data_IF_841737905644
#
_entry.id   IF_841737905644
#
_cell.length_a   1.000
_cell.length_b   1.000
_cell.length_c   1.000
_cell.angle_alpha   90.00
_cell.angle_beta   90.00
_cell.angle_gamma   90.00
#
_symmetry.space_group_name_H-M   'P 1'
#
loop_
_entity.id
_entity.type
_entity.pdbx_description
1 polymer ?
#
# COMPACT_ATOMS: atom_id res chain seq x y z
N UNK A 1 21.09 -10.17 -14.58
CA UNK A 1 21.37 -9.13 -14.62
C UNK A 1 19.80 -8.26 -14.80
N UNK A 2 19.18 -8.19 -13.66
CA UNK A 2 17.85 -7.57 -13.40
C UNK A 2 18.10 -6.30 -13.72
N UNK A 3 17.13 -5.49 -14.74
CA UNK A 3 17.53 -3.84 -14.81
C UNK A 3 16.71 -3.39 -14.03
N UNK A 4 16.93 -2.81 -13.18
CA UNK A 4 16.95 -1.61 -12.00
C UNK A 4 15.79 -1.25 -13.45
N UNK A 5 14.40 -1.19 -12.12
CA UNK A 5 13.18 -0.19 -11.97
C UNK A 5 13.58 1.62 -12.30
N UNK A 6 12.39 1.85 -12.71
CA UNK A 6 12.44 3.43 -12.38
C UNK A 6 12.74 3.87 -10.59
N UNK A 7 13.10 4.79 -10.76
CA UNK A 7 12.85 5.17 -9.09
C UNK A 7 12.46 6.97 -8.75
N UNK A 8 11.65 6.94 -7.97
CA UNK A 8 11.25 8.23 -7.67
C UNK A 8 11.38 8.71 -6.34
N UNK A 9 11.03 10.63 -6.55
CA UNK A 9 11.57 11.38 -5.18
C UNK A 9 10.58 11.43 -4.22
N UNK A 10 9.22 11.06 -4.80
CA UNK A 10 8.11 10.75 -3.66
C UNK A 10 7.42 9.53 -4.19
N UNK A 11 7.35 8.48 -3.04
CA UNK A 11 6.25 7.32 -3.14
C UNK A 11 5.26 7.63 -2.18
N UNK A 12 4.21 7.33 -2.28
CA UNK A 12 2.86 7.39 -1.52
C UNK A 12 2.73 5.99 -1.29
N UNK A 13 2.36 4.82 -0.29
CA UNK A 13 2.03 4.10 0.30
C UNK A 13 1.03 4.13 0.90
N UNK A 14 -0.60 3.13 0.65
CA UNK A 14 -1.48 3.13 1.14
C UNK A 14 -1.97 1.48 0.91
N UNK A 15 -2.71 0.78 1.96
CA UNK A 15 -3.33 -0.41 1.95
C UNK A 15 -3.92 -0.77 0.32
N UNK A 16 -4.41 -0.04 -0.58
CA UNK A 16 -5.19 -0.11 -1.63
C UNK A 16 -4.36 0.17 -2.44
N UNK A 17 -4.25 0.37 -3.60
CA UNK A 17 -3.97 1.49 -5.33
C UNK A 17 -4.97 2.36 -5.19
N UNK A 18 -4.65 3.45 -5.83
CA UNK A 18 -5.82 4.71 -6.18
C UNK A 18 -6.20 4.35 -7.31
N UNK A 19 -6.64 3.27 -7.50
CA UNK A 19 -7.56 2.38 -8.92
C UNK A 19 -7.54 1.09 -8.32
N UNK A 20 -8.97 0.72 -8.97
CA UNK A 20 -9.71 -0.64 -9.08
C UNK A 20 -9.95 -0.93 -9.93
N UNK A 21 -10.01 -2.57 -10.43
CA UNK A 21 -9.66 -3.38 -11.57
C UNK A 21 -11.51 -3.51 -11.82
N UNK A 22 -12.09 -2.54 -13.08
CA UNK A 22 -13.28 -3.05 -13.49
C UNK A 22 -13.29 -4.08 -14.76
N UNK A 23 -13.89 -4.87 -14.60
CA UNK A 23 -14.15 -6.13 -15.59
C UNK A 23 -15.50 -5.89 -16.43
N UNK A 24 -15.12 -5.67 -17.60
CA UNK A 24 -16.49 -5.44 -18.59
C UNK A 24 -17.22 -6.67 -18.89
N UNK A 25 -17.70 -6.57 -19.58
CA UNK A 25 -18.65 -7.94 -19.90
C UNK A 25 -18.28 -9.08 -20.91
N UNK A 26 -16.81 -9.00 -21.43
CA UNK A 26 -16.18 -10.02 -21.65
C UNK A 26 -15.41 -10.19 -21.11
N UNK A 27 -14.99 -10.01 -20.07
CA UNK A 27 -14.21 -10.44 -19.00
C UNK A 27 -13.32 -9.44 -19.32
N UNK A 28 -12.60 -8.57 -20.30
CA UNK A 28 -11.29 -8.36 -20.09
C UNK A 28 -11.51 -6.87 -18.82
N UNK A 29 -10.50 -6.78 -18.25
CA UNK A 29 -10.46 -5.68 -17.53
C UNK A 29 -9.88 -4.39 -17.87
N UNK A 30 -10.11 -3.10 -17.34
CA UNK A 30 -9.62 -1.88 -16.97
C UNK A 30 -9.71 -1.38 -15.48
N UNK A 31 -8.45 -0.47 -15.90
CA UNK A 31 -8.25 0.28 -14.58
C UNK A 31 -9.07 1.43 -14.49
N UNK A 32 -9.69 1.44 -13.05
CA UNK A 32 -10.69 3.06 -12.95
C UNK A 32 -10.15 3.66 -11.62
N UNK A 33 -9.82 5.04 -11.41
CA UNK A 33 -10.22 5.14 -10.23
C UNK A 33 -10.59 5.68 -9.05
N UNK A 34 -10.46 4.76 -7.99
CA UNK A 34 -11.01 4.30 -7.18
C UNK A 34 -11.53 5.39 -6.15
N UNK A 35 -13.07 5.16 -5.66
CA UNK A 35 -13.80 6.35 -5.17
C UNK A 35 -12.86 6.51 -3.41
N UNK A 36 -12.42 7.38 -3.23
CA UNK A 36 -11.92 7.99 -1.54
C UNK A 36 -11.06 9.48 -1.33
N UNK A 37 -11.26 9.29 -0.58
CA UNK A 37 -10.83 11.22 0.17
C UNK A 37 -9.44 10.95 0.23
N UNK A 38 -9.06 9.62 0.35
CA UNK A 38 -7.13 9.79 0.32
C UNK A 38 -6.81 9.73 -1.24
N UNK A 39 -7.31 9.21 -2.07
CA UNK A 39 -6.54 9.15 -3.77
C UNK A 39 -7.20 10.87 -3.96
N UNK A 40 -8.31 11.69 -3.67
CA UNK A 40 -8.21 12.79 -4.33
C UNK A 40 -7.39 14.04 -3.58
N UNK A 41 -6.85 13.97 -2.37
CA UNK A 41 -6.66 14.49 -1.70
C UNK A 41 -4.96 14.58 -1.92
N UNK A 42 -4.10 13.00 -2.59
CA UNK A 42 -3.19 12.54 -2.94
C UNK A 42 -2.97 13.73 -4.37
N UNK A 43 -4.01 13.51 -5.19
CA UNK A 43 -4.02 14.19 -6.70
C UNK A 43 -2.69 15.30 -6.57
N UNK A 44 -3.58 16.55 -5.76
CA UNK A 44 -2.59 17.69 -5.87
C UNK A 44 -0.96 17.89 -5.56
N UNK A 45 -0.89 16.83 -4.45
CA UNK A 45 0.09 16.38 -3.70
C UNK A 45 1.00 15.72 -5.13
N UNK A 46 0.72 15.01 -5.83
CA UNK A 46 1.54 14.25 -7.08
C UNK A 46 1.92 15.26 -8.28
N UNK A 47 0.60 15.85 -8.06
CA UNK A 47 0.82 16.78 -9.77
C UNK A 47 1.81 17.50 -9.97
N UNK A 48 2.97 17.25 -11.34
CA UNK A 48 3.89 17.86 -11.57
C UNK A 48 4.73 17.10 -10.92
N UNK A 49 4.83 16.28 -10.30
CA UNK A 49 5.89 15.67 -9.61
C UNK A 49 6.32 13.93 -10.21
N UNK A 50 7.29 13.72 -10.24
CA UNK A 50 7.91 11.81 -10.19
C UNK A 50 8.01 11.23 -9.10
N UNK A 51 6.65 10.83 -9.19
CA UNK A 51 5.62 9.85 -7.88
C UNK A 51 5.36 8.40 -8.21
N UNK A 52 5.50 7.59 -7.09
CA UNK A 52 5.15 6.71 -7.27
C UNK A 52 4.26 6.28 -6.14
N UNK A 53 3.05 5.12 -6.38
CA UNK A 53 2.19 4.62 -5.86
C UNK A 53 2.75 3.43 -5.42
N UNK A 54 2.36 2.91 -3.76
CA UNK A 54 2.56 1.09 -3.71
C UNK A 54 1.71 1.17 -3.04
N UNK A 55 0.45 -0.16 -3.48
CA UNK A 55 -0.61 -0.53 -2.80
C UNK A 55 -1.09 -1.89 -3.25
N UNK A 56 -2.06 -2.12 -2.58
CA UNK A 56 -2.62 -4.01 -2.98
C UNK A 56 -3.49 -3.42 -4.24
N UNK A 57 -3.71 -4.23 -5.06
CA UNK A 57 -4.74 -4.13 -6.03
C UNK A 57 -6.09 -4.35 -6.05
N UNK A 58 -6.43 -4.86 -5.67
CA UNK A 58 -7.75 -5.40 -4.69
C UNK A 58 -8.19 -6.88 -4.93
N UNK A 59 -7.04 -7.34 -5.19
CA UNK A 59 -7.33 -9.10 -6.28
C UNK A 59 -6.49 -9.54 -5.37
N UNK A 60 -6.68 -10.95 -4.99
CA UNK A 60 -5.84 -12.29 -4.44
C UNK A 60 -4.85 -12.69 -5.24
N UNK A 61 -3.48 -13.11 -4.93
CA UNK A 61 -2.58 -13.70 -5.68
C UNK A 61 -1.50 -12.83 -5.87
N UNK A 62 -0.51 -13.24 -7.31
CA UNK A 62 0.32 -12.53 -7.80
C UNK A 62 -0.04 -10.72 -7.64
N UNK A 63 1.39 -10.24 -7.58
CA UNK A 63 1.10 -8.51 -7.92
C UNK A 63 1.25 -8.42 -9.50
N UNK A 64 0.14 -7.59 -10.21
CA UNK A 64 0.06 -7.20 -11.32
C UNK A 64 1.53 -6.66 -11.77
N UNK A 65 2.23 -6.72 -12.94
CA UNK A 65 3.06 -5.95 -13.25
C UNK A 65 3.01 -4.17 -12.77
N UNK A 66 3.95 -3.42 -12.89
CA UNK A 66 3.54 -2.01 -12.68
C UNK A 66 3.37 -1.29 -13.91
N UNK A 67 2.79 -0.31 -13.48
CA UNK A 67 1.73 0.11 -15.04
C UNK A 67 2.01 1.83 -14.56
N UNK A 68 1.57 2.37 -15.75
CA UNK A 68 1.53 4.24 -15.28
C UNK A 68 -0.19 4.33 -15.48
N UNK A 69 -0.47 4.66 -14.79
CA UNK A 69 -2.12 5.49 -15.26
C UNK A 69 -1.94 7.28 -15.46
N UNK A 70 -2.23 7.35 -16.57
CA UNK A 70 -1.48 9.21 -16.55
C UNK A 70 0.24 8.65 -16.64
N UNK A 71 0.55 10.08 -14.99
CA UNK A 71 1.42 10.42 -14.84
C UNK A 71 2.10 9.89 -13.76
N UNK A 72 0.88 9.15 -13.04
CA UNK A 72 1.27 7.94 -11.91
C UNK A 72 1.79 7.10 -12.20
N UNK A 73 2.87 6.66 -11.58
CA UNK A 73 3.48 5.20 -11.00
C UNK A 73 2.91 4.23 -10.57
N UNK A 74 2.38 3.24 -10.81
CA UNK A 74 1.63 2.30 -9.71
C UNK A 74 2.78 1.06 -9.55
N UNK A 75 2.94 0.49 -8.17
CA UNK A 75 3.21 -0.28 -8.03
C UNK A 75 2.55 -1.83 -7.13
N UNK A 76 2.01 -2.01 -7.76
CA UNK A 76 1.64 -3.34 -6.89
C UNK A 76 2.39 -4.42 -5.98
N UNK A 77 1.37 -4.37 -4.80
CA UNK A 77 1.70 -5.43 -4.00
C UNK A 77 0.65 -6.37 -3.70
N UNK A 78 1.33 -7.65 -3.92
CA UNK A 78 0.09 -9.04 -4.32
C UNK A 78 -0.08 -9.80 -2.61
N UNK A 79 -1.26 -9.91 -2.22
CA UNK A 79 -1.71 -10.32 -1.59
C UNK A 79 -2.27 -12.01 -2.07
N UNK A 80 -2.37 -13.26 -0.80
CA UNK A 80 -2.92 -14.36 -1.18
C UNK A 80 -4.22 -14.02 -0.21
N UNK A 81 -5.02 -14.95 -0.43
CA UNK A 81 -6.40 -14.90 -0.03
C UNK A 81 -6.53 -15.22 1.14
N UNK A 82 -5.42 -15.73 2.15
CA UNK A 82 -4.96 -16.08 3.16
C UNK A 82 -4.50 -14.66 3.99
N UNK A 83 -3.90 -14.12 3.41
CA UNK A 83 -3.42 -12.69 3.67
C UNK A 83 -4.36 -11.96 3.74
N UNK A 84 -5.07 -11.50 2.77
CA UNK A 84 -6.28 -10.97 2.84
C UNK A 84 -7.24 -10.68 4.06
N UNK A 85 -7.58 -12.10 4.02
CA UNK A 85 -8.41 -12.63 5.90
C UNK A 85 -7.57 -12.22 6.67
N UNK A 86 -6.18 -12.45 6.92
CA UNK A 86 -5.41 -12.02 8.32
C UNK A 86 -5.23 -10.83 8.47
N UNK A 87 -4.37 -10.49 7.29
CA UNK A 87 -3.89 -9.27 7.56
C UNK A 87 -5.28 -7.61 7.21
N UNK A 88 -5.83 -8.05 6.32
CA UNK A 88 -6.88 -6.93 6.04
C UNK A 88 -8.07 -7.37 6.82
N UNK A 89 -8.87 -7.91 6.98
CA UNK A 89 -9.96 -9.00 7.95
C UNK A 89 -9.69 -8.30 8.98
N UNK A 90 -8.94 -9.72 9.44
CA UNK A 90 -8.67 -9.64 10.67
C UNK A 90 -7.80 -8.73 11.33
N UNK A 91 -6.30 -8.73 11.27
CA UNK A 91 -5.46 -7.62 12.15
C UNK A 91 -6.24 -6.26 11.74
N UNK A 92 -6.19 -5.67 10.54
CA UNK A 92 -6.94 -4.51 10.54
C UNK A 92 -8.09 -3.98 10.38
N UNK A 93 -9.12 -4.85 10.29
CA UNK A 93 -10.34 -4.64 10.64
C UNK A 93 -11.15 -4.78 11.63
N UNK A 94 -10.68 -5.79 12.35
CA UNK A 94 -10.80 -7.08 13.68
C UNK A 94 -10.43 -6.36 14.72
N UNK A 95 -9.40 -6.05 14.70
CA UNK A 95 -8.25 -5.81 15.70
C UNK A 95 -8.03 -4.53 15.86
N UNK A 96 -7.22 -3.88 14.80
CA UNK A 96 -6.60 -2.50 14.95
C UNK A 96 -7.91 -1.47 14.79
N UNK A 97 -8.93 -1.12 13.70
CA UNK A 97 -10.17 -0.68 13.37
C UNK A 97 -11.15 -0.40 14.98
N UNK A 98 -11.29 -1.74 15.35
CA UNK A 98 -12.65 -1.09 16.74
C UNK A 98 -11.50 -1.03 17.53
N UNK A 99 -10.52 -0.92 17.72
CA UNK A 99 -9.74 -0.35 18.96
C UNK A 99 -9.16 1.24 18.79
N UNK A 100 -9.01 1.34 17.28
CA UNK A 100 -8.94 3.16 16.77
C UNK A 100 -10.38 3.51 17.38
N UNK A 101 -11.47 3.23 17.25
CA UNK A 101 -12.68 3.71 17.40
C UNK A 101 -13.28 3.68 18.63
N UNK A 102 -12.51 3.97 19.65
CA UNK A 102 -13.33 3.28 21.24
C UNK A 102 -13.80 2.21 21.17
N UNK A 103 -13.40 1.10 20.69
CA UNK A 103 -14.42 -0.70 21.06
C UNK A 103 -15.66 -0.09 20.42
N UNK A 104 -16.16 0.59 19.79
CA UNK A 104 -17.50 0.63 19.14
C UNK A 104 -17.95 -0.55 18.55
N UNK A 105 -16.85 -1.56 18.75
CA UNK A 105 -17.30 -3.49 18.54
C UNK A 105 -15.96 -3.81 18.92
N UNK A 106 -16.58 -5.23 19.91
CA UNK A 106 -15.36 -5.85 19.88
C UNK A 106 -13.99 -6.26 19.40
N UNK A 107 -13.39 -5.99 19.64
CA UNK A 107 -11.94 -6.50 19.00
C UNK A 107 -11.52 -7.81 19.53
N UNK A 108 -11.45 -8.34 18.40
CA UNK A 108 -10.57 -9.62 18.05
C UNK A 108 -8.73 -9.76 18.58
N UNK A 109 -8.15 -10.53 18.91
CA UNK A 109 -7.25 -11.27 18.69
C UNK A 109 -6.38 -12.25 18.16
N UNK A 110 -5.62 -12.35 17.44
CA UNK A 110 -5.37 -13.52 17.08
C UNK A 110 -3.82 -13.47 16.53
N UNK A 111 -2.76 -14.47 17.08
CA UNK A 111 -1.48 -14.10 17.00
C UNK A 111 -1.21 -14.38 15.43
N UNK A 112 -1.87 -15.55 15.35
CA UNK A 112 -1.11 -15.78 13.30
C UNK A 112 -1.70 -14.17 12.49
N UNK A 113 -2.72 -13.45 12.76
CA UNK A 113 -3.23 -12.50 12.64
C UNK A 113 -2.31 -11.55 12.18
N UNK A 114 -1.94 -11.23 13.68
CA UNK A 114 -0.08 -10.49 13.63
C UNK A 114 0.88 -11.06 12.72
N UNK A 115 0.99 -12.10 12.91
CA UNK A 115 2.36 -12.54 12.13
C UNK A 115 1.73 -12.42 10.16
N UNK A 116 1.18 -12.60 10.09
CA UNK A 116 0.70 -11.96 8.99
C UNK A 116 0.52 -10.39 8.17
N UNK A 117 -0.08 -9.57 9.35
CA UNK A 117 0.33 -8.37 9.49
C UNK A 117 1.69 -7.66 9.03
N UNK A 118 2.42 -8.23 9.80
CA UNK A 118 4.13 -8.02 9.92
C UNK A 118 4.93 -8.67 8.90
N UNK A 119 4.19 -9.69 8.03
CA UNK A 119 4.66 -10.18 6.96
C UNK A 119 4.25 -9.53 5.51
N UNK A 120 3.20 -9.02 5.74
CA UNK A 120 2.64 -8.09 4.66
C UNK A 120 3.40 -6.59 4.77
N UNK A 121 3.29 -5.81 5.66
CA UNK A 121 3.85 -4.91 6.24
C UNK A 121 5.20 -4.76 5.68
N UNK A 122 6.07 -6.03 6.15
CA UNK A 122 7.61 -5.84 5.52
C UNK A 122 7.42 -6.06 3.88
N UNK A 123 6.97 -6.93 3.30
CA UNK A 123 6.27 -6.85 1.81
C UNK A 123 6.42 -5.11 1.12
N UNK A 124 5.50 -5.08 1.75
CA UNK A 124 5.35 -3.23 1.26
C UNK A 124 6.35 -2.45 1.81
N UNK A 125 7.15 -2.57 2.75
CA UNK A 125 8.90 -1.62 3.26
C UNK A 125 9.83 -2.13 2.13
N UNK A 126 9.94 -3.60 1.13
CA UNK A 126 10.72 -4.01 0.47
C UNK A 126 10.57 -3.28 -0.90
N UNK A 127 9.33 -3.70 -1.35
CA UNK A 127 8.21 -2.62 -2.29
C UNK A 127 9.15 -1.15 -2.17
N UNK A 128 8.60 -0.72 -1.50
CA UNK A 128 8.77 0.83 -1.40
C UNK A 128 10.46 1.00 -1.46
N UNK A 129 11.08 0.37 -1.01
CA UNK A 129 12.44 0.27 -1.03
C UNK A 129 13.21 0.20 -2.24
N UNK A 130 12.44 -0.55 -3.34
CA UNK A 130 13.32 -0.97 -4.72
C UNK A 130 12.65 0.43 -5.79
N UNK A 131 11.20 0.90 -5.50
CA UNK A 131 11.29 2.30 -5.94
C UNK A 131 11.31 3.40 -5.70
N UNK A 132 11.94 4.04 -4.62
CA UNK A 132 12.20 4.93 -3.64
C UNK A 132 13.85 5.32 -4.08
N UNK A 133 14.19 7.16 -4.69
CA UNK A 133 15.13 7.40 -5.33
C UNK A 133 16.14 7.29 -3.70
N UNK A 134 17.69 7.88 -4.06
CA UNK A 134 18.51 7.93 -3.16
C UNK A 134 17.74 9.53 -2.02
N UNK A 135 17.62 9.04 -0.98
CA UNK A 135 16.65 10.51 -0.25
C UNK A 135 15.27 10.66 -0.44
N UNK A 136 14.80 10.17 -1.58
CA UNK A 136 13.45 10.23 -1.49
C UNK A 136 12.25 10.28 -0.41
N UNK A 137 11.45 10.98 -0.32
CA UNK A 137 10.16 10.93 0.52
C UNK A 137 9.19 10.03 0.45
N UNK A 138 8.93 9.37 1.39
CA UNK A 138 7.88 8.36 1.61
C UNK A 138 6.92 8.87 2.53
N UNK A 139 5.56 8.41 2.05
CA UNK A 139 4.93 8.89 2.85
C UNK A 139 3.72 7.61 2.82
N UNK A 140 3.34 7.60 4.15
CA UNK A 140 2.89 6.13 4.39
C UNK A 140 1.73 6.04 4.62
N UNK A 141 0.46 5.53 4.72
CA UNK A 141 -0.83 5.79 4.97
C UNK A 141 -1.48 4.44 6.01
N UNK A 142 -2.29 5.02 6.63
CA UNK A 142 -3.06 4.60 7.52
C UNK A 142 -2.98 3.06 8.25
N UNK A 143 -3.48 2.78 8.83
CA UNK A 143 -3.22 1.82 10.28
C UNK A 143 -2.92 0.56 9.91
N UNK A 144 -3.73 0.16 8.76
CA UNK A 144 -2.90 -1.19 7.73
C UNK A 144 -1.38 -1.17 7.88
N UNK A 145 -0.62 -0.12 7.41
CA UNK A 145 1.00 0.08 7.30
C UNK A 145 1.95 0.76 8.53
N UNK A 146 1.41 0.61 9.79
CA UNK A 146 1.91 1.22 11.27
C UNK A 146 3.45 0.92 11.44
N UNK A 147 4.14 -0.71 10.42
CA UNK A 147 4.90 -1.21 10.72
C UNK A 147 5.97 -0.91 9.55
N UNK A 148 5.48 -0.31 8.63
CA UNK A 148 6.38 0.24 7.37
C UNK A 148 7.09 1.13 7.76
N UNK A 149 7.22 1.96 8.27
CA UNK A 149 8.38 3.23 8.92
C UNK A 149 9.41 2.67 9.32
N UNK A 150 9.50 1.73 10.27
CA UNK A 150 10.35 1.27 11.19
C UNK A 150 11.03 0.41 10.05
N UNK A 151 10.05 -0.58 9.44
CA UNK A 151 10.79 -1.62 8.70
C UNK A 151 11.41 -1.43 7.38
N UNK A 152 11.06 0.33 6.83
CA UNK A 152 11.42 0.56 5.72
C UNK A 152 12.58 1.71 6.26
N UNK A 153 13.08 2.02 7.20
CA UNK A 153 14.36 2.80 8.13
C UNK A 153 15.31 1.85 7.99
N UNK A 154 14.86 0.66 8.57
CA UNK A 154 16.17 -0.54 8.38
C UNK A 154 16.80 -0.93 7.56
N UNK A 155 15.91 -0.89 6.10
CA UNK A 155 16.53 -1.13 4.68
C UNK A 155 17.14 0.34 3.86
N UNK A 156 16.67 1.32 4.29
CA UNK A 156 16.56 2.10 3.82
C UNK A 156 16.87 3.60 4.61
N UNK A 157 18.14 3.99 5.37
CA UNK A 157 18.25 4.50 6.43
C UNK A 157 18.19 6.12 5.84
N UNK A 158 18.63 6.52 4.48
CA UNK A 158 18.66 7.62 3.43
C UNK A 158 17.50 8.35 3.62
N UNK A 159 16.14 7.56 3.31
CA UNK A 159 14.81 7.86 3.55
C UNK A 159 13.88 8.91 4.45
N UNK A 160 13.54 9.96 4.10
CA UNK A 160 12.40 10.80 4.60
C UNK A 160 10.86 10.12 4.58
N UNK A 161 10.59 9.80 5.86
CA UNK A 161 9.43 8.80 5.97
C UNK A 161 8.51 9.81 6.84
N UNK A 162 7.52 9.67 6.05
CA UNK A 162 6.15 10.35 7.04
C UNK A 162 5.15 9.13 7.39
N UNK A 163 4.61 9.42 8.21
CA UNK A 163 3.22 7.86 8.24
C UNK A 163 1.97 9.40 8.91
N UNK A 164 0.91 8.42 8.52
CA UNK A 164 -0.50 10.02 8.59
C UNK A 164 -1.37 8.39 8.98
N UNK A 165 -1.86 8.35 9.81
CA UNK A 165 -3.49 7.92 10.30
C UNK A 165 -4.73 8.84 10.04
N UNK A 166 -5.26 8.03 9.17
CA UNK A 166 -6.52 8.78 9.08
C UNK A 166 -8.02 8.49 9.94
#
# INVERSE_FOLDING_TARGET
MTVAGPTFDLVVAANGLPVERVLDASGEGTWEPSPGGLVSAMESVMEGRKAAWVGWAGESGRAPEPFHQGDLYLRPVGLTSAEIAEYYEGFSNDTLWPIYHDVIVPASFHRNWWNTYRTVNHRFAQVIAEVAAPGATVWVHDYQLQLVPAMLRAIRPDLRIGWFNH
#
